data_IF_948077768299
#
_entry.id   IF_948077768299
#
_cell.length_a   1.000
_cell.length_b   1.000
_cell.length_c   1.000
_cell.angle_alpha   90.00
_cell.angle_beta   90.00
_cell.angle_gamma   90.00
#
_symmetry.space_group_name_H-M   'P 1'
#
loop_
_entity.id
_entity.type
_entity.pdbx_description
1 polymer ?
#
# COMPACT_ATOMS: atom_id res chain seq x y z
N UNK A 1 -21.41 -15.09 -1.05
CA UNK A 1 -21.12 -14.15 -0.04
C UNK A 1 -20.06 -13.32 -0.62
N UNK A 2 -19.70 -11.96 -0.28
CA UNK A 2 -19.04 -10.93 -0.79
C UNK A 2 -18.18 -10.31 -0.28
N UNK A 3 -16.95 -9.97 -0.67
CA UNK A 3 -16.09 -8.80 0.24
C UNK A 3 -15.97 -7.00 -0.22
N UNK A 4 -16.21 -6.43 0.32
CA UNK A 4 -16.05 -5.02 -0.21
C UNK A 4 -14.48 -4.50 0.14
N UNK A 5 -13.58 -4.00 -1.23
CA UNK A 5 -12.82 -3.67 -0.96
C UNK A 5 -12.69 -2.15 -1.63
N UNK A 6 -12.05 -1.29 -0.40
CA UNK A 6 -11.78 0.10 -0.63
C UNK A 6 -10.43 0.66 -1.02
N UNK A 7 -9.97 1.35 -2.01
CA UNK A 7 -9.25 1.62 -2.48
C UNK A 7 -8.64 0.71 -3.65
N UNK A 8 -9.46 -0.18 -3.81
CA UNK A 8 -9.02 -0.92 -5.05
C UNK A 8 -8.52 -0.82 -6.11
N UNK A 9 -8.90 0.50 -6.80
CA UNK A 9 -7.86 0.60 -8.01
C UNK A 9 -6.64 1.44 -7.62
N UNK A 10 -6.21 1.35 -6.54
CA UNK A 10 -4.66 1.84 -5.89
C UNK A 10 -3.79 0.49 -6.08
N UNK A 11 -2.18 1.02 -5.80
CA UNK A 11 -1.37 -0.22 -5.81
C UNK A 11 -2.19 -1.57 -5.46
N UNK A 12 -1.98 -1.36 -3.90
CA UNK A 12 -2.13 -2.88 -3.04
C UNK A 12 -3.47 -3.32 -3.50
N UNK A 13 -4.51 -2.33 -3.36
CA UNK A 13 -5.93 -2.85 -3.46
C UNK A 13 -5.95 -3.51 -4.43
N UNK A 14 -5.38 -3.10 -6.15
CA UNK A 14 -5.72 -3.43 -7.15
C UNK A 14 -5.43 -5.02 -6.97
N UNK A 15 -3.66 -5.09 -7.20
CA UNK A 15 -3.37 -6.69 -6.62
C UNK A 15 -3.99 -7.37 -6.06
N UNK A 16 -4.44 -6.75 -4.82
CA UNK A 16 -5.18 -8.00 -3.75
C UNK A 16 -6.49 -8.41 -5.13
N UNK A 17 -7.02 -7.58 -5.28
CA UNK A 17 -8.54 -7.52 -6.26
C UNK A 17 -8.21 -8.75 -7.21
N UNK A 18 -7.17 -8.40 -7.75
CA UNK A 18 -6.98 -9.40 -8.76
C UNK A 18 -6.72 -10.81 -8.49
N UNK A 19 -5.82 -10.80 -7.86
CA UNK A 19 -5.27 -11.88 -7.30
C UNK A 19 -6.54 -12.71 -5.89
N UNK A 20 -7.48 -12.08 -5.85
CA UNK A 20 -8.35 -12.69 -5.07
C UNK A 20 -9.16 -13.34 -6.25
N UNK A 21 -9.98 -12.51 -7.44
CA UNK A 21 -10.69 -12.87 -8.34
C UNK A 21 -10.02 -14.18 -8.91
N UNK A 22 -8.61 -14.27 -9.38
CA UNK A 22 -7.99 -15.44 -9.90
C UNK A 22 -7.98 -16.80 -8.59
N UNK A 23 -7.84 -16.80 -7.57
CA UNK A 23 -7.72 -17.64 -6.48
C UNK A 23 -9.07 -18.19 -5.83
N UNK A 24 -10.18 -17.29 -6.12
CA UNK A 24 -11.77 -17.55 -5.52
C UNK A 24 -12.41 -16.84 -6.87
N UNK A 25 -13.51 -17.85 -6.36
CA UNK A 25 -14.80 -17.75 -7.05
C UNK A 25 -16.06 -16.51 -6.12
N UNK A 26 -15.45 -15.75 -4.95
CA UNK A 26 -16.50 -14.80 -4.21
C UNK A 26 -16.11 -13.71 -4.97
N UNK A 27 -17.22 -12.98 -4.80
CA UNK A 27 -17.17 -11.74 -5.49
C UNK A 27 -16.80 -10.50 -4.65
N UNK A 28 -16.43 -8.79 -5.73
CA UNK A 28 -15.78 -8.48 -5.22
C UNK A 28 -16.32 -6.87 -5.31
N UNK A 29 -16.84 -5.95 -4.54
CA UNK A 29 -17.39 -5.01 -4.74
C UNK A 29 -15.95 -4.09 -4.39
N UNK A 30 -15.46 -3.12 -5.64
CA UNK A 30 -14.50 -2.50 -5.25
C UNK A 30 -15.15 -1.13 -5.51
N UNK A 31 -14.46 0.23 -4.19
CA UNK A 31 -14.73 1.07 -3.83
C UNK A 31 -13.47 1.87 -4.55
N UNK A 32 -13.29 2.69 -4.68
CA UNK A 32 -12.66 3.77 -5.30
C UNK A 32 -12.77 4.91 -5.56
N UNK A 33 -12.06 6.22 -5.00
CA UNK A 33 -12.66 7.97 -5.01
C UNK A 33 -11.81 7.89 -6.87
N UNK A 34 -10.61 7.32 -7.28
CA UNK A 34 -9.99 7.33 -8.06
C UNK A 34 -9.03 9.04 -7.92
N UNK A 35 -8.82 9.18 -6.98
CA UNK A 35 -7.72 10.60 -6.81
C UNK A 35 -6.17 9.84 -7.78
N UNK A 36 -5.51 10.89 -7.59
CA UNK A 36 -4.01 10.88 -8.23
C UNK A 36 -3.59 9.24 -8.34
N UNK A 37 -3.61 8.33 -7.36
CA UNK A 37 -3.04 7.11 -7.18
C UNK A 37 -4.04 5.89 -7.72
N UNK A 38 -4.94 6.53 -7.83
CA UNK A 38 -6.21 5.52 -7.99
C UNK A 38 -6.59 5.58 -9.51
N UNK A 39 -6.34 4.13 -10.30
CA UNK A 39 -6.24 4.02 -11.76
C UNK A 39 -7.22 2.72 -12.08
N UNK A 40 -8.22 2.94 -12.85
CA UNK A 40 -9.42 2.41 -12.75
C UNK A 40 -8.79 1.12 -14.20
N UNK A 41 -7.33 1.81 -14.92
CA UNK A 41 -7.19 0.23 -15.74
C UNK A 41 -6.30 -0.47 -14.76
N UNK A 42 -5.71 -0.25 -13.47
CA UNK A 42 -5.23 -1.32 -12.98
C UNK A 42 -6.22 -2.82 -12.69
N UNK A 43 -7.46 -2.65 -12.56
CA UNK A 43 -8.64 -3.46 -13.12
C UNK A 43 -9.53 -3.60 -14.04
N UNK A 44 -8.69 -3.09 -15.13
CA UNK A 44 -9.12 -3.78 -16.76
C UNK A 44 -9.44 -5.03 -17.08
N UNK A 45 -8.86 -5.90 -16.60
CA UNK A 45 -9.05 -6.89 -16.85
C UNK A 45 -9.97 -8.01 -16.46
N UNK A 46 -10.46 -6.89 -15.46
CA UNK A 46 -11.86 -7.28 -14.43
C UNK A 46 -13.06 -6.98 -15.35
N UNK A 47 -12.98 -6.13 -16.28
CA UNK A 47 -14.59 -5.55 -17.19
C UNK A 47 -15.11 -7.03 -17.96
N UNK A 48 -16.33 -7.14 -17.76
CA UNK A 48 -16.99 -7.90 -17.93
C UNK A 48 -17.14 -9.28 -17.07
N UNK A 49 -16.43 -9.59 -15.90
CA UNK A 49 -16.22 -10.27 -15.23
C UNK A 49 -17.49 -10.04 -14.09
N UNK A 50 -18.68 -10.93 -14.41
CA UNK A 50 -19.52 -10.85 -13.21
C UNK A 50 -19.53 -11.21 -11.89
N UNK A 51 -18.46 -11.52 -11.12
CA UNK A 51 -18.36 -11.66 -10.09
C UNK A 51 -17.54 -10.22 -9.58
N UNK A 52 -17.01 -9.25 -10.17
CA UNK A 52 -16.22 -8.09 -9.96
C UNK A 52 -17.69 -6.89 -10.60
N UNK A 53 -17.86 -5.69 -9.36
CA UNK A 53 -18.54 -4.36 -9.37
C UNK A 53 -17.39 -3.40 -9.18
N UNK A 54 -17.58 -2.88 -9.50
CA UNK A 54 -16.51 -1.23 -9.68
C UNK A 54 -17.54 -0.28 -8.74
N UNK A 55 -17.88 0.64 -8.13
CA UNK A 55 -17.71 1.70 -7.77
C UNK A 55 -17.18 3.43 -7.35
N UNK A 56 -17.18 4.55 -8.48
CA UNK A 56 -16.47 5.23 -8.29
C UNK A 56 -17.22 6.31 -7.07
N UNK A 57 -16.43 6.21 -5.97
CA UNK A 57 -16.84 6.89 -4.96
C UNK A 57 -15.68 7.30 -3.36
N UNK A 58 -16.40 7.81 -2.42
CA UNK A 58 -15.06 8.15 -1.24
C UNK A 58 -15.84 7.29 -0.43
N UNK A 59 -14.70 6.94 0.31
CA UNK A 59 -14.91 6.05 1.92
C UNK A 59 -15.44 7.15 3.10
N UNK A 60 -15.72 8.21 2.31
CA UNK A 60 -16.17 9.61 3.46
C UNK A 60 -17.46 9.66 3.04
N UNK A 61 -18.59 8.99 2.17
CA UNK A 61 -19.66 9.26 1.65
C UNK A 61 -20.67 8.14 2.74
N UNK A 62 -20.77 8.27 3.72
CA UNK A 62 -21.75 8.10 4.81
C UNK A 62 -22.68 7.08 3.74
N UNK A 63 -23.38 7.80 3.04
CA UNK A 63 -24.82 7.54 2.51
C UNK A 63 -24.12 6.10 1.11
N UNK A 64 -23.34 6.57 0.57
CA UNK A 64 -22.75 5.86 -0.35
C UNK A 64 -22.56 4.57 0.42
N UNK A 65 -21.78 4.06 1.05
CA UNK A 65 -21.48 3.25 1.97
C UNK A 65 -22.23 2.42 2.75
N UNK A 66 -23.26 3.50 3.37
CA UNK A 66 -24.23 2.64 3.66
C UNK A 66 -25.06 1.89 2.48
N UNK A 67 -25.87 2.53 1.63
CA UNK A 67 -26.23 1.88 0.41
C UNK A 67 -25.34 0.51 -0.01
N UNK A 68 -24.13 0.47 -0.46
CA UNK A 68 -23.21 -1.09 -0.99
C UNK A 68 -23.21 -1.82 0.08
N UNK A 69 -23.13 -1.48 1.76
CA UNK A 69 -23.30 -2.55 2.51
C UNK A 69 -25.05 -3.00 2.39
N UNK A 70 -25.97 -2.37 2.79
CA UNK A 70 -27.01 -3.29 2.51
C UNK A 70 -27.52 -3.61 0.96
N UNK A 71 -26.68 -3.34 0.01
CA UNK A 71 -27.03 -4.00 -1.47
C UNK A 71 -26.61 -5.08 -1.64
N UNK A 72 -25.00 -5.23 -1.10
CA UNK A 72 -23.95 -6.07 -1.74
C UNK A 72 -23.69 -7.22 -0.21
N UNK A 73 -24.20 -6.85 0.87
CA UNK A 73 -24.44 -7.46 2.09
C UNK A 73 -22.65 -8.43 2.16
N UNK A 74 -21.33 -7.64 2.23
CA UNK A 74 -20.39 -8.30 2.41
C UNK A 74 -19.94 -8.55 3.85
N UNK A 75 -19.35 -10.23 3.98
CA UNK A 75 -18.77 -10.70 4.89
C UNK A 75 -17.48 -9.59 5.51
N UNK A 76 -16.97 -9.19 4.37
CA UNK A 76 -15.66 -8.64 4.96
C UNK A 76 -15.38 -7.44 3.89
N UNK A 77 -15.00 -6.60 5.16
CA UNK A 77 -14.30 -4.84 4.53
C UNK A 77 -12.93 -5.00 4.82
N UNK A 78 -12.23 -5.11 3.58
CA UNK A 78 -10.32 -4.65 3.22
C UNK A 78 -10.92 -3.05 3.14
N UNK A 79 -10.17 -2.62 4.25
CA UNK A 79 -9.90 -0.71 4.21
C UNK A 79 -8.54 -0.65 3.43
N UNK A 80 -7.99 -0.49 1.71
CA UNK A 80 -6.83 0.21 1.42
C UNK A 80 -7.01 1.82 1.06
N UNK A 81 -8.29 2.17 0.95
CA UNK A 81 -8.11 3.42 1.04
C UNK A 81 -7.44 4.23 1.96
N UNK A 82 -6.64 5.18 1.54
CA UNK A 82 -5.61 6.09 1.93
C UNK A 82 -4.84 7.13 0.96
N UNK A 83 -4.82 8.46 1.51
CA UNK A 83 -3.76 8.99 0.85
C UNK A 83 -2.10 8.70 1.07
N UNK A 84 -1.11 8.70 0.64
CA UNK A 84 0.00 7.22 1.27
C UNK A 84 1.38 8.37 0.72
N UNK A 85 1.35 9.64 -0.38
CA UNK A 85 2.43 9.96 -0.25
C UNK A 85 3.03 10.93 0.66
N UNK A 86 4.34 10.47 1.56
CA UNK A 86 4.67 11.55 2.60
C UNK A 86 5.11 12.73 2.41
N UNK A 87 5.43 12.69 0.63
CA UNK A 87 6.23 14.59 -0.08
C UNK A 87 5.06 15.07 0.19
N UNK A 88 3.93 14.70 -0.25
CA UNK A 88 2.71 15.22 -0.45
C UNK A 88 1.83 15.58 0.58
N UNK A 89 2.33 14.84 1.79
CA UNK A 89 1.65 15.22 3.17
C UNK A 89 2.06 16.30 3.64
N UNK A 90 3.24 16.39 3.69
CA UNK A 90 4.66 17.51 3.90
C UNK A 90 3.76 18.94 3.11
N UNK A 91 3.72 19.18 1.90
CA UNK A 91 3.34 20.22 1.21
C UNK A 91 1.98 20.58 1.59
N UNK A 92 0.45 19.66 1.91
CA UNK A 92 -0.98 19.72 1.82
C UNK A 92 -1.45 18.70 2.90
N UNK A 93 -1.19 18.50 4.36
CA UNK A 93 -1.57 17.57 5.28
C UNK A 93 -3.05 17.25 5.15
N UNK A 94 -3.98 18.30 4.39
CA UNK A 94 -5.24 18.26 4.99
C UNK A 94 -6.28 17.16 4.22
N UNK A 95 -5.71 16.60 3.15
CA UNK A 95 -6.08 15.48 2.12
C UNK A 95 -5.99 14.18 3.38
N UNK A 96 -4.76 14.26 3.90
CA UNK A 96 -4.39 13.04 4.46
C UNK A 96 -5.19 12.64 5.76
N UNK A 97 -5.96 14.02 6.66
CA UNK A 97 -6.56 14.53 7.84
C UNK A 97 -7.94 13.89 7.34
N UNK A 98 -8.46 14.38 6.11
CA UNK A 98 -9.78 14.42 5.30
C UNK A 98 -10.09 12.87 4.94
N UNK A 99 -9.01 11.76 4.37
CA UNK A 99 -8.82 10.75 3.95
C UNK A 99 -8.85 9.68 4.86
N UNK A 100 -7.58 9.45 5.46
CA UNK A 100 -6.61 8.81 6.86
C UNK A 100 -7.78 9.08 7.95
N UNK A 101 -7.91 9.49 8.57
CA UNK A 101 -8.71 10.10 9.98
C UNK A 101 -10.33 10.11 9.76
N UNK A 102 -11.06 11.19 9.27
CA UNK A 102 -12.29 11.37 8.82
C UNK A 102 -12.82 10.12 8.10
N UNK A 103 -12.41 10.09 6.71
CA UNK A 103 -12.83 8.77 5.74
C UNK A 103 -12.95 7.93 6.52
N UNK A 104 -11.61 7.43 7.16
CA UNK A 104 -11.92 6.20 8.07
C UNK A 104 -13.09 5.81 9.53
N UNK A 105 -13.25 7.14 9.87
CA UNK A 105 -13.63 7.18 10.57
C UNK A 105 -15.18 7.19 10.34
N UNK A 106 -15.74 7.69 9.01
CA UNK A 106 -17.03 7.41 8.83
C UNK A 106 -17.24 6.23 8.22
N UNK A 107 -16.46 5.64 7.63
CA UNK A 107 -16.44 4.06 7.01
C UNK A 107 -16.80 3.32 8.38
N UNK A 108 -16.52 3.49 9.03
CA UNK A 108 -16.12 2.89 10.60
C UNK A 108 -17.54 2.87 11.13
N UNK A 109 -18.05 4.26 11.34
CA UNK A 109 -19.25 4.43 11.31
C UNK A 109 -20.70 3.37 11.28
N UNK A 110 -20.54 3.54 9.45
CA UNK A 110 -21.33 2.75 8.92
C UNK A 110 -20.97 1.41 8.73
N UNK A 111 -20.24 0.58 8.58
CA UNK A 111 -19.28 -0.33 9.15
C UNK A 111 -20.35 -0.98 10.70
N UNK A 112 -20.00 -0.31 11.44
CA UNK A 112 -20.45 -0.79 13.06
C UNK A 112 -22.26 -0.10 12.74
N UNK A 113 -22.72 0.06 12.44
CA UNK A 113 -24.25 -0.37 11.81
C UNK A 113 -24.61 -1.22 11.25
N UNK A 114 -24.34 -1.03 10.21
CA UNK A 114 -24.09 -2.58 9.52
C UNK A 114 -24.22 -3.94 10.21
N UNK A 115 -22.70 -4.08 10.83
CA UNK A 115 -22.39 -5.19 11.56
C UNK A 115 -23.45 -5.53 12.55
N UNK A 116 -24.10 -4.29 13.50
CA UNK A 116 -25.19 -4.00 14.40
C UNK A 116 -26.11 -4.89 14.30
N UNK A 117 -26.50 -5.04 12.54
CA UNK A 117 -27.93 -5.44 12.47
C UNK A 117 -27.96 -6.58 11.68
N UNK A 118 -26.89 -7.29 11.77
CA UNK A 118 -27.03 -8.92 11.34
C UNK A 118 -26.89 -10.06 12.02
N UNK A 119 -27.69 -10.82 11.60
CA UNK A 119 -27.72 -12.05 12.24
C UNK A 119 -26.71 -12.80 13.15
N UNK A 120 -26.95 -13.53 14.27
CA UNK A 120 -25.71 -13.81 14.72
C UNK A 120 -24.56 -14.65 14.20
N UNK A 121 -25.09 -15.41 12.97
CA UNK A 121 -24.01 -16.11 12.22
C UNK A 121 -23.59 -15.28 11.38
N UNK A 122 -24.00 -14.67 10.78
CA UNK A 122 -22.92 -13.18 9.91
C UNK A 122 -22.12 -12.73 10.51
N UNK A 123 -23.05 -11.81 11.90
CA UNK A 123 -22.38 -10.98 12.73
C UNK A 123 -20.83 -11.76 13.36
N UNK A 124 -21.05 -13.09 13.32
CA UNK A 124 -19.52 -13.77 13.83
C UNK A 124 -18.72 -13.67 13.02
N UNK A 125 -19.15 -14.28 11.77
CA UNK A 125 -18.24 -14.11 10.61
C UNK A 125 -17.36 -12.78 9.86
N UNK A 126 -18.52 -12.26 10.26
CA UNK A 126 -17.84 -10.66 9.57
C UNK A 126 -16.57 -10.28 10.13
N UNK A 127 -15.54 -9.77 8.99
CA UNK A 127 -14.73 -9.15 9.44
C UNK A 127 -14.17 -7.99 9.32
N UNK A 128 -13.69 -6.82 9.76
CA UNK A 128 -13.08 -5.37 8.97
C UNK A 128 -11.72 -5.68 9.38
N UNK A 129 -10.74 -5.52 7.74
CA UNK A 129 -9.49 -5.24 8.23
C UNK A 129 -8.76 -4.21 7.20
N UNK A 130 -8.04 -3.54 8.59
CA UNK A 130 -7.19 -2.42 8.06
C UNK A 130 -5.71 -2.45 7.83
N UNK A 131 -6.00 -1.85 6.40
CA UNK A 131 -4.23 -1.86 5.83
C UNK A 131 -3.54 -0.57 6.39
N UNK A 132 -2.60 -0.76 7.29
CA UNK A 132 -1.72 0.40 7.81
C UNK A 132 0.37 0.37 7.52
N UNK A 133 0.62 1.03 7.93
CA UNK A 133 2.11 1.10 7.76
C UNK A 133 2.84 1.10 8.82
N UNK A 134 4.22 0.27 8.92
CA UNK A 134 5.03 0.57 10.08
C UNK A 134 5.89 1.81 10.25
N UNK A 135 5.26 2.70 9.43
CA UNK A 135 5.70 4.50 9.56
C UNK A 135 5.28 4.80 10.50
N UNK A 136 4.35 3.80 11.24
CA UNK A 136 4.11 4.97 12.29
C UNK A 136 4.52 4.47 13.92
N UNK A 137 5.71 3.45 13.81
CA UNK A 137 6.31 3.59 14.99
C UNK A 137 7.16 4.52 15.08
N UNK A 138 7.69 4.90 13.96
CA UNK A 138 8.55 6.40 13.57
C UNK A 138 9.81 5.81 13.62
N UNK A 139 11.31 6.39 13.47
CA UNK A 139 12.46 6.41 12.87
C UNK A 139 13.15 4.72 13.91
N UNK A 140 13.93 3.98 13.48
CA UNK A 140 15.10 3.22 14.20
C UNK A 140 16.29 4.25 14.03
N UNK A 141 17.45 3.80 15.07
CA UNK A 141 19.00 4.02 14.55
C UNK A 141 19.41 2.49 13.97
N UNK A 142 20.80 2.91 13.65
CA UNK A 142 21.12 1.78 12.53
C UNK A 142 21.18 0.40 13.35
N UNK A 143 21.52 0.40 15.07
CA UNK A 143 21.26 -0.87 15.69
C UNK A 143 20.37 -1.32 16.24
N UNK A 144 19.19 -0.52 16.43
CA UNK A 144 18.36 -1.01 16.81
C UNK A 144 17.50 -2.15 16.65
N UNK A 145 17.02 -2.83 17.37
CA UNK A 145 15.88 -3.76 16.85
C UNK A 145 14.72 -3.64 15.96
N UNK A 146 14.47 -4.40 15.14
CA UNK A 146 13.46 -3.72 13.92
C UNK A 146 12.36 -3.94 15.09
N UNK A 147 11.08 -2.91 14.93
CA UNK A 147 9.89 -3.05 15.52
C UNK A 147 8.85 -4.34 15.90
N UNK A 148 8.48 -4.38 16.27
CA UNK A 148 7.30 -5.49 17.04
C UNK A 148 6.19 -5.06 16.78
N UNK A 149 5.07 -5.93 17.19
CA UNK A 149 3.48 -4.72 17.43
C UNK A 149 3.85 -4.18 18.57
N UNK A 150 4.12 -4.49 19.78
CA UNK A 150 4.62 -3.92 20.62
C UNK A 150 5.24 -2.77 21.29
N UNK A 151 5.66 -1.97 20.07
CA UNK A 151 6.45 -0.83 19.99
C UNK A 151 5.01 0.12 19.88
N UNK A 152 5.87 1.67 20.48
CA UNK A 152 4.69 2.51 20.56
C UNK A 152 4.81 3.24 19.09
N UNK A 153 3.95 4.24 18.70
CA UNK A 153 3.71 4.58 17.64
C UNK A 153 4.33 6.02 17.88
N UNK A 154 5.44 6.30 17.23
CA UNK A 154 5.78 7.53 17.64
C UNK A 154 6.12 8.57 15.94
N UNK A 155 4.97 8.36 14.93
CA UNK A 155 4.91 9.19 13.71
C UNK A 155 5.73 9.92 13.64
N UNK A 156 6.44 10.05 12.53
CA UNK A 156 7.25 11.77 12.58
C UNK A 156 6.91 12.37 11.04
N UNK A 157 5.63 12.12 10.45
CA UNK A 157 5.24 12.88 9.22
C UNK A 157 4.04 12.95 9.25
N UNK A 158 2.79 13.74 8.51
CA UNK A 158 1.58 13.99 8.58
C UNK A 158 1.14 12.85 7.63
N UNK A 159 1.44 12.39 6.96
CA UNK A 159 0.99 11.18 6.67
C UNK A 159 0.78 10.02 7.76
N UNK A 160 2.18 9.20 8.21
CA UNK A 160 2.50 8.85 8.88
C UNK A 160 1.56 8.66 10.45
N UNK A 161 1.30 9.37 11.00
CA UNK A 161 0.66 10.65 12.26
C UNK A 161 -0.87 10.11 11.96
N UNK A 162 -1.53 10.45 10.65
CA UNK A 162 -3.05 10.28 10.35
C UNK A 162 -3.04 8.56 10.01
N UNK A 163 -1.73 8.08 10.02
CA UNK A 163 -2.10 6.16 9.85
C UNK A 163 -2.33 5.84 11.25
N UNK A 164 -1.40 6.28 12.05
CA UNK A 164 -1.26 6.09 13.62
C UNK A 164 -3.03 6.49 14.16
N UNK A 165 -3.45 7.74 13.50
CA UNK A 165 -5.22 8.21 14.49
C UNK A 165 -5.93 7.38 13.59
N UNK A 166 -5.86 6.70 12.06
CA UNK A 166 -6.90 5.34 11.76
C UNK A 166 -6.62 4.33 12.38
N UNK A 167 -5.24 3.81 12.92
CA UNK A 167 -5.21 2.91 13.33
C UNK A 167 -5.94 2.48 14.83
N UNK A 168 -5.85 3.49 15.86
CA UNK A 168 -6.69 4.20 16.96
C UNK A 168 -7.97 4.04 17.26
N UNK A 169 -8.05 4.45 15.85
CA UNK A 169 -9.88 4.62 15.45
C UNK A 169 -10.33 2.59 15.74
N UNK A 170 -9.53 2.05 14.31
CA UNK A 170 -10.41 0.90 14.19
C UNK A 170 -9.71 0.13 15.76
N UNK A 171 -8.69 0.42 16.44
CA UNK A 171 -8.51 -0.64 17.77
C UNK A 171 -9.71 0.19 18.62
N UNK A 172 -10.09 1.14 18.97
CA UNK A 172 -11.04 2.07 19.87
C UNK A 172 -12.55 0.97 19.49
N UNK A 173 -12.59 1.08 18.04
CA UNK A 173 -14.18 -0.09 17.86
C UNK A 173 -14.58 -1.20 18.15
N UNK A 174 -13.25 -2.05 18.23
CA UNK A 174 -13.15 -3.12 18.55
C UNK A 174 -13.46 -3.06 20.19
N UNK A 175 -12.30 -2.45 20.56
CA UNK A 175 -12.68 -2.56 22.50
C UNK A 175 -13.88 -1.95 23.16
N UNK A 176 -14.68 -1.02 22.08
CA UNK A 176 -15.78 -0.17 23.01
C UNK A 176 -17.47 -0.43 22.22
N UNK A 177 -16.75 -1.21 20.83
CA UNK A 177 -18.11 -1.41 20.50
C UNK A 177 -18.32 -3.67 20.03
N UNK A 178 -16.69 -3.79 20.42
CA UNK A 178 -16.92 -5.26 20.01
C UNK A 178 -16.83 -5.32 18.26
N UNK A 179 -16.48 -4.47 17.20
CA UNK A 179 -16.40 -4.59 16.36
C UNK A 179 -15.39 -5.98 15.71
N UNK A 180 -15.22 -6.64 14.52
CA UNK A 180 -14.19 -7.74 14.51
C UNK A 180 -13.55 -7.27 13.68
N UNK A 181 -12.14 -6.67 14.01
CA UNK A 181 -11.43 -5.79 13.26
C UNK A 181 -10.55 -6.75 13.11
N UNK A 182 -9.55 -6.42 12.54
CA UNK A 182 -8.03 -6.95 12.43
C UNK A 182 -7.25 -5.59 11.45
N UNK A 183 -5.65 -5.61 12.26
CA UNK A 183 -5.28 -3.95 11.34
C UNK A 183 -3.80 -4.93 10.95
N UNK A 184 -3.20 -4.34 9.69
CA UNK A 184 -1.62 -4.72 9.55
C UNK A 184 -0.84 -3.71 9.36
N UNK A 185 0.39 -3.46 9.62
CA UNK A 185 1.34 -2.88 9.62
C UNK A 185 2.31 -3.17 8.69
N UNK A 186 2.40 -2.87 7.52
CA UNK A 186 3.26 -3.45 6.46
C UNK A 186 4.46 -2.73 6.11
N UNK A 187 5.38 -2.97 5.84
CA UNK A 187 7.09 -2.57 5.24
C UNK A 187 6.55 -1.82 3.94
N UNK A 188 8.01 -1.24 3.24
CA UNK A 188 8.06 -0.41 1.81
C UNK A 188 7.42 -1.95 0.78
N UNK A 189 6.38 -1.19 0.41
CA UNK A 189 5.39 -2.33 -0.85
C UNK A 189 6.35 -2.11 -2.21
N UNK A 190 6.40 -2.74 -2.92
CA UNK A 190 7.00 -2.48 -4.52
C UNK A 190 6.08 -3.87 -5.14
N UNK A 191 6.04 -3.40 -6.68
CA UNK A 191 5.58 -4.68 -7.27
C UNK A 191 4.78 -3.81 -8.33
N UNK A 192 4.10 -5.03 -9.65
CA UNK A 192 2.64 -3.91 -10.55
C UNK A 192 1.81 -3.26 -10.11
N UNK A 193 1.52 -2.17 -10.99
CA UNK A 193 1.03 -1.41 -10.60
C UNK A 193 1.13 0.00 -9.37
N UNK A 194 2.88 -0.25 -8.89
CA UNK A 194 3.22 0.87 -8.28
C UNK A 194 3.30 2.62 -8.86
N UNK A 195 2.47 3.40 -8.15
CA UNK A 195 2.48 4.90 -9.05
C UNK A 195 3.62 5.06 -9.08
N UNK A 196 4.37 5.64 -10.39
CA UNK A 196 5.67 6.46 -10.53
C UNK A 196 6.05 7.59 -10.08
N UNK A 197 5.58 7.91 -8.84
CA UNK A 197 6.27 8.91 -7.89
C UNK A 197 6.90 7.98 -6.63
N UNK A 198 7.09 6.94 -6.10
CA UNK A 198 7.60 6.60 -5.32
C UNK A 198 9.01 6.03 -6.30
N UNK A 199 9.67 5.48 -5.24
CA UNK A 199 11.07 5.31 -5.46
C UNK A 199 11.81 4.43 -6.49
N UNK A 200 10.49 3.24 -6.47
CA UNK A 200 11.29 1.89 -7.50
C UNK A 200 10.74 2.59 -8.86
N UNK A 201 9.27 2.70 -9.36
CA UNK A 201 9.18 3.40 -10.33
C UNK A 201 9.29 4.53 -11.02
N UNK A 202 9.45 4.82 -10.03
CA UNK A 202 10.11 6.52 -10.62
C UNK A 202 11.63 6.24 -11.12
N UNK A 203 11.96 5.49 -10.23
CA UNK A 203 13.63 5.03 -11.45
C UNK A 203 13.64 4.24 -12.43
N UNK A 204 12.77 3.35 -12.38
CA UNK A 204 12.83 3.00 -13.54
C UNK A 204 12.35 3.90 -14.91
N UNK A 205 11.06 4.29 -14.50
CA UNK A 205 10.33 5.16 -15.56
C UNK A 205 11.94 6.09 -16.10
N UNK A 206 12.26 6.88 -15.60
CA UNK A 206 13.44 8.24 -15.27
C UNK A 206 14.75 7.34 -16.03
N UNK A 207 15.05 6.06 -15.74
CA UNK A 207 16.26 5.74 -16.36
C UNK A 207 15.72 5.21 -17.43
N UNK A 208 14.77 4.65 -18.33
CA UNK A 208 14.38 4.42 -19.43
C UNK A 208 13.88 5.70 -20.23
N UNK A 209 13.73 6.96 -19.80
CA UNK A 209 13.04 8.25 -20.15
C UNK A 209 14.63 8.93 -20.18
N UNK A 210 16.17 8.69 -20.22
CA UNK A 210 17.18 9.23 -19.88
C UNK A 210 17.24 10.45 -19.11
N UNK A 211 16.46 10.52 -18.31
CA UNK A 211 16.72 11.35 -17.09
C UNK A 211 17.20 11.07 -15.76
N UNK A 212 17.70 12.19 -14.67
CA UNK A 212 17.98 12.12 -13.66
C UNK A 212 17.68 11.03 -12.58
N UNK A 213 18.01 10.16 -12.22
CA UNK A 213 17.97 8.99 -11.42
C UNK A 213 18.13 10.12 -9.83
N UNK A 214 17.21 10.84 -8.76
CA UNK A 214 17.26 11.55 -7.70
C UNK A 214 17.17 10.36 -6.60
N UNK A 215 18.34 11.13 -5.68
CA UNK A 215 18.50 9.93 -4.66
C UNK A 215 18.60 11.37 -3.20
N UNK A 216 17.35 11.30 -2.85
CA UNK A 216 17.38 12.03 -1.02
C UNK A 216 18.57 11.94 -0.59
N UNK A 217 19.23 13.41 0.04
CA UNK A 217 21.23 12.99 1.02
C UNK A 217 21.89 12.02 0.31
N UNK A 218 21.95 11.45 1.19
CA UNK A 218 23.29 10.73 0.75
C UNK A 218 23.09 8.77 0.69
N UNK A 219 21.44 8.53 0.17
CA UNK A 219 20.83 7.50 -0.20
C UNK A 219 21.18 6.39 1.21
N UNK A 220 21.33 6.73 1.83
CA UNK A 220 21.70 5.76 3.42
C UNK A 220 20.41 5.29 3.96
N UNK A 221 19.54 6.39 4.15
CA UNK A 221 17.79 5.46 4.52
C UNK A 221 17.72 4.06 4.61
N UNK A 222 17.41 3.37 4.67
CA UNK A 222 16.94 1.68 4.94
C UNK A 222 15.52 1.68 5.12
N UNK A 223 15.21 0.63 4.36
CA UNK A 223 13.78 -0.10 4.09
C UNK A 223 13.77 -1.16 4.20
N UNK A 224 12.67 -2.09 4.76
CA UNK A 224 12.65 -3.01 4.22
C UNK A 224 11.12 -3.01 2.82
N UNK A 225 11.52 -4.34 2.69
CA UNK A 225 11.31 -4.10 0.85
C UNK A 225 10.25 -5.65 0.81
N UNK A 226 9.10 -5.19 0.79
CA UNK A 226 7.74 -6.16 1.02
C UNK A 226 7.39 -6.23 -0.68
N UNK A 227 7.43 -7.68 -1.86
CA UNK A 227 7.33 -7.86 -2.32
C UNK A 227 4.97 -7.67 -2.39
N UNK A 228 4.43 -6.89 -3.38
CA UNK A 228 2.92 -6.74 -2.88
C UNK A 228 2.46 -7.50 -3.18
N UNK A 229 2.42 -8.96 -3.92
CA UNK A 229 1.24 -10.01 -4.19
C UNK A 229 2.42 -10.95 -2.61
N UNK A 230 3.06 -11.05 -2.53
CA UNK A 230 3.70 -11.42 -0.76
C UNK A 230 2.73 -10.97 0.40
N UNK A 231 2.40 -9.19 0.38
CA UNK A 231 1.19 -8.50 1.42
C UNK A 231 0.26 -8.83 0.71
N UNK A 232 -0.31 -9.32 -0.48
CA UNK A 232 -1.54 -9.64 -0.75
C UNK A 232 -2.24 -10.77 -0.07
N UNK A 233 -1.01 -12.27 -0.23
CA UNK A 233 -1.48 -13.15 0.57
C UNK A 233 -1.12 -13.57 1.94
N UNK A 234 -0.26 -12.53 2.52
CA UNK A 234 -0.57 -12.38 3.97
C UNK A 234 -1.76 -11.69 4.30
N UNK A 235 -2.80 -10.70 3.74
CA UNK A 235 -4.03 -10.42 3.98
C UNK A 235 -4.77 -11.22 3.77
N UNK A 236 -5.10 -12.35 2.61
CA UNK A 236 -5.66 -13.19 2.57
C UNK A 236 -5.82 -13.94 4.18
N UNK A 237 -4.28 -14.31 4.33
CA UNK A 237 -3.98 -15.19 5.55
C UNK A 237 -4.80 -14.47 6.84
N UNK A 238 -5.10 -13.23 7.17
CA UNK A 238 -5.23 -12.92 8.04
C UNK A 238 -7.04 -12.78 7.83
N UNK A 239 -7.41 -12.69 6.57
CA UNK A 239 -8.84 -12.51 7.17
C UNK A 239 -9.61 -14.00 6.76
N UNK A 240 -8.79 -15.47 6.95
CA UNK A 240 -9.13 -16.72 7.29
C UNK A 240 -8.71 -16.82 8.89
N UNK A 241 -7.40 -16.32 9.31
CA UNK A 241 -6.91 -17.07 10.65
C UNK A 241 -6.55 -15.67 11.58
N UNK A 242 -6.54 -14.83 10.88
CA UNK A 242 -6.33 -13.76 12.07
C UNK A 242 -7.09 -13.51 13.42
N UNK A 243 -5.96 -12.91 14.47
CA UNK A 243 -7.20 -13.00 16.16
C UNK A 243 -7.29 -11.24 15.70
N UNK A 244 -8.64 -11.32 16.05
CA UNK A 244 -9.73 -10.45 16.12
C UNK A 244 -9.17 -9.25 17.17
N UNK A 245 -9.17 -8.01 16.84
CA UNK A 245 -8.71 -6.76 17.33
C UNK A 245 -7.01 -6.83 17.08
N UNK A 246 -6.46 -7.55 17.16
CA UNK A 246 -4.66 -7.86 17.11
C UNK A 246 -4.66 -6.95 15.85
N UNK A 247 -3.30 -6.51 15.97
CA UNK A 247 -2.35 -5.69 14.62
C UNK A 247 -1.09 -6.58 14.62
N UNK A 248 -1.04 -6.64 13.65
CA UNK A 248 0.21 -7.86 12.75
C UNK A 248 1.11 -7.09 11.60
N UNK A 249 2.60 -7.46 12.35
CA UNK A 249 3.63 -6.92 11.54
C UNK A 249 3.68 -7.70 9.82
N UNK A 250 3.95 -6.88 9.11
CA UNK A 250 3.79 -7.71 7.88
C UNK A 250 4.77 -6.96 7.06
N UNK A 251 6.40 -7.99 7.19
CA UNK A 251 7.85 -7.33 6.68
C UNK A 251 8.20 -8.56 5.59
N UNK A 252 9.01 -7.69 4.64
CA UNK A 252 9.69 -8.61 3.49
C UNK A 252 11.19 -8.97 4.36
N UNK A 253 11.86 -9.06 5.62
CA UNK A 253 12.80 -8.94 6.17
C UNK A 253 14.17 -8.29 4.83
N UNK A 254 13.94 -7.71 3.85
CA UNK A 254 14.68 -7.29 3.15
C UNK A 254 15.37 -5.91 3.21
N UNK A 255 15.95 -5.67 4.24
CA UNK A 255 16.34 -4.00 4.98
C UNK A 255 17.31 -3.85 3.33
N UNK A 256 17.36 -2.70 2.65
CA UNK A 256 18.41 -2.07 1.93
C UNK A 256 18.49 -1.02 1.54
N UNK A 257 19.49 0.16 2.11
CA UNK A 257 19.59 1.39 1.61
C UNK A 257 18.96 1.80 0.14
N UNK A 258 18.37 3.18 0.17
CA UNK A 258 17.80 3.25 -0.99
C UNK A 258 18.67 3.52 -2.53
N UNK A 259 19.97 3.66 -1.97
CA UNK A 259 21.41 3.78 -2.76
C UNK A 259 21.18 2.68 -3.20
N UNK A 260 21.53 1.16 -3.08
CA UNK A 260 21.77 0.27 -2.86
C UNK A 260 20.27 -0.51 -4.17
N UNK A 261 19.16 -0.08 -3.58
CA UNK A 261 17.79 -0.34 -4.42
C UNK A 261 18.25 -0.04 -5.71
N UNK A 262 18.09 1.17 -5.67
CA UNK A 262 18.68 2.11 -7.05
C UNK A 262 19.79 1.65 -8.12
N UNK A 263 21.06 1.14 -7.52
CA UNK A 263 22.00 0.22 -8.35
C UNK A 263 21.66 -0.96 -8.54
N UNK A 264 20.72 -1.76 -7.92
CA UNK A 264 20.17 -2.90 -8.43
C UNK A 264 19.78 -2.57 -9.51
N UNK A 265 18.26 -1.68 -9.19
CA UNK A 265 17.28 -1.11 -10.29
C UNK A 265 18.47 -1.07 -11.87
N UNK A 266 19.15 -0.22 -11.76
CA UNK A 266 19.91 0.03 -13.22
C UNK A 266 21.20 -1.37 -13.31
N UNK A 267 21.45 -2.38 -12.46
CA UNK A 267 22.24 -3.22 -13.14
C UNK A 267 21.13 -4.50 -13.81
N UNK A 268 19.79 -4.74 -13.16
CA UNK A 268 18.66 -5.10 -13.99
C UNK A 268 18.62 -4.47 -15.34
N UNK A 269 18.35 -3.26 -15.07
CA UNK A 269 18.04 -2.45 -16.64
C UNK A 269 19.22 -2.66 -17.43
N UNK A 270 20.80 -2.82 -17.17
CA UNK A 270 21.37 -2.91 -18.03
C UNK A 270 21.81 -4.19 -18.62
N UNK A 271 20.53 -4.88 -18.16
CA UNK A 271 20.89 -6.60 -18.52
C UNK A 271 19.42 -6.47 -19.07
N UNK A 272 18.32 -6.39 -19.11
CA UNK A 272 17.12 -6.65 -19.22
C UNK A 272 16.60 -5.61 -20.60
N UNK A 273 16.59 -4.11 -20.41
CA UNK A 273 17.49 -3.22 -21.30
C UNK A 273 18.43 -2.32 -21.98
N UNK A 274 19.30 -2.81 -22.40
CA UNK A 274 20.92 -1.96 -22.23
C UNK A 274 20.56 -1.03 -23.26
N UNK A 275 20.98 0.20 -22.60
CA UNK A 275 21.21 1.72 -23.26
C UNK A 275 21.88 1.61 -24.68
N UNK A 276 21.27 2.49 -26.26
CA UNK A 276 22.16 1.94 -26.79
C UNK A 276 23.53 2.89 -26.98
N UNK A 277 24.27 3.59 -26.20
CA UNK A 277 24.96 4.60 -25.70
C UNK A 277 26.24 3.52 -25.27
N UNK A 278 25.78 1.94 -24.60
CA UNK A 278 26.11 1.03 -23.98
C UNK A 278 26.91 1.56 -22.96
N UNK A 279 26.07 2.73 -22.19
CA UNK A 279 26.60 3.36 -20.91
C UNK A 279 25.64 2.33 -20.08
N UNK A 280 25.71 2.39 -18.75
CA UNK A 280 25.21 1.91 -18.07
C UNK A 280 24.56 3.15 -17.23
N UNK A 281 22.73 2.47 -16.94
CA UNK A 281 22.14 3.25 -15.96
C UNK A 281 22.38 4.21 -15.00
N UNK A 282 23.45 3.55 -14.00
CA UNK A 282 24.33 4.05 -13.13
C UNK A 282 24.38 5.06 -13.16
N UNK A 283 25.32 5.98 -14.56
CA UNK A 283 25.76 7.07 -14.43
C UNK A 283 24.33 8.19 -14.87
N UNK A 284 23.24 7.97 -14.51
CA UNK A 284 21.95 9.06 -14.34
C UNK A 284 21.55 9.07 -13.22
N UNK A 285 22.13 8.33 -12.27
CA UNK A 285 22.39 8.90 -10.23
C UNK A 285 22.74 10.31 -10.08
N UNK A 286 21.61 10.87 -9.20
CA UNK A 286 21.78 12.47 -9.11
C UNK A 286 21.45 12.47 -7.72
N UNK A 287 22.63 13.11 -6.83
CA UNK A 287 22.17 12.73 -5.52
C UNK A 287 21.37 14.63 -5.28
N UNK A 288 20.29 14.40 -4.91
CA UNK A 288 19.26 15.92 -4.43
C UNK A 288 19.04 16.06 -2.91
N UNK A 289 18.69 16.97 -2.46
CA UNK A 289 18.95 17.82 -1.04
C UNK A 289 17.69 16.79 -0.53
N UNK A 290 18.04 16.38 0.64
CA UNK A 290 17.31 15.69 1.38
C UNK A 290 15.95 16.38 2.14
N UNK A 291 15.17 15.24 2.25
CA UNK A 291 13.30 15.76 2.86
C UNK A 291 13.41 15.99 4.21
N UNK A 292 12.71 17.31 4.64
CA UNK A 292 12.10 17.01 6.13
C UNK A 292 11.71 15.92 6.43
N UNK A 293 11.72 16.00 7.73
CA UNK A 293 11.37 14.21 8.45
C UNK A 293 12.09 13.03 7.92
N UNK A 294 12.98 12.80 6.97
CA UNK A 294 13.22 11.78 6.44
C UNK A 294 13.89 11.01 7.68
N UNK A 295 12.96 9.68 7.98
CA UNK A 295 13.68 8.89 8.98
C UNK A 295 14.63 7.55 8.32
N UNK A 296 15.76 7.51 9.22
CA UNK A 296 16.97 6.86 8.56
C UNK A 296 16.27 5.52 8.28
N UNK A 297 15.85 4.46 9.40
CA UNK A 297 15.45 3.65 8.76
C UNK A 297 14.45 2.68 9.62
N UNK A 298 13.63 1.91 9.07
CA UNK A 298 12.75 1.15 9.34
C UNK A 298 13.13 -0.33 9.08
N UNK A 299 12.43 -0.77 9.72
CA UNK A 299 12.69 -2.22 10.24
C UNK A 299 11.75 -2.88 11.14
N UNK A 300 10.64 -4.26 10.41
CA UNK A 300 9.97 -4.48 11.05
C UNK A 300 10.00 -6.09 10.90
N UNK A 301 9.77 -6.90 12.68
CA UNK A 301 9.48 -8.02 12.75
C UNK A 301 8.26 -8.89 12.62
N UNK A 302 8.06 -9.60 11.63
CA UNK A 302 6.71 -9.79 11.53
C UNK A 302 7.13 -11.79 11.84
N UNK A 303 7.82 -11.76 12.83
CA UNK A 303 7.40 -13.10 13.29
C UNK A 303 6.58 -13.26 14.46
N UNK A 304 6.00 -12.62 14.60
CA UNK A 304 4.41 -12.86 15.07
C UNK A 304 3.65 -13.64 13.90
N UNK A 305 3.26 -13.05 12.71
CA UNK A 305 2.65 -13.60 11.85
C UNK A 305 3.26 -14.67 11.00
N UNK A 306 4.27 -15.04 11.05
CA UNK A 306 4.96 -16.37 10.56
C UNK A 306 4.62 -17.64 12.31
N UNK A 307 4.73 -16.93 13.26
CA UNK A 307 4.89 -18.02 14.59
C UNK A 307 2.99 -18.46 14.96
N UNK A 308 1.88 -17.58 14.59
CA UNK A 308 0.72 -18.11 14.31
C UNK A 308 -0.23 -18.13 13.23
N UNK A 309 0.49 -17.55 11.83
CA UNK A 309 -0.74 -17.96 11.21
C UNK A 309 0.21 -18.69 10.01
N UNK A 310 1.58 -18.73 10.17
CA UNK A 310 3.01 -19.76 9.10
C UNK A 310 2.80 -19.14 8.02
N UNK A 311 2.45 -17.82 8.09
CA UNK A 311 2.81 -17.08 6.79
C UNK A 311 4.68 -16.65 6.62
N UNK A 312 4.91 -16.66 5.61
CA UNK A 312 5.97 -15.98 4.90
C UNK A 312 6.20 -15.53 3.32
N UNK A 313 7.51 -14.45 3.43
CA UNK A 313 6.96 -14.19 1.99
C UNK A 313 7.86 -14.86 1.00
N UNK A 314 7.39 -15.19 0.21
CA UNK A 314 7.38 -16.14 -1.25
C UNK A 314 8.78 -15.33 -1.44
N UNK A 315 8.82 -14.00 -2.25
CA UNK A 315 10.15 -13.09 -2.92
C UNK A 315 10.89 -13.05 -1.71
N UNK A 316 12.34 -13.04 -2.10
CA UNK A 316 13.37 -12.29 -1.90
C UNK A 316 13.53 -11.25 -2.52
N UNK A 317 14.27 -10.46 -2.21
CA UNK A 317 13.93 -8.69 -2.72
C UNK A 317 14.95 -8.61 -4.48
N UNK A 318 15.97 -9.96 -4.20
CA UNK A 318 16.41 -10.00 -6.00
C UNK A 318 15.09 -10.74 -6.77
N UNK A 319 14.50 -11.65 -6.23
CA UNK A 319 13.81 -11.85 -7.29
C UNK A 319 12.04 -10.98 -7.11
N UNK A 320 11.79 -10.75 -6.62
CA UNK A 320 11.36 -10.13 -6.87
C UNK A 320 11.06 -8.37 -7.51
N UNK A 321 12.07 -8.09 -7.15
CA UNK A 321 12.61 -6.59 -7.91
C UNK A 321 12.72 -6.88 -9.53
N UNK A 322 13.22 -8.17 -9.73
CA UNK A 322 13.20 -8.32 -10.93
C UNK A 322 12.34 -8.50 -11.81
N UNK A 323 11.09 -9.23 -11.18
CA UNK A 323 9.57 -9.37 -12.26
C UNK A 323 9.13 -7.71 -11.79
N UNK A 324 9.82 -7.33 -11.06
CA UNK A 324 8.81 -5.57 -10.84
C UNK A 324 9.57 -5.12 -12.15
N UNK A 325 10.89 -4.62 -12.62
CA UNK A 325 11.38 -4.35 -13.46
C UNK A 325 10.75 -5.03 -14.72
N UNK A 326 10.94 -6.17 -14.94
CA UNK A 326 10.20 -7.04 -16.38
C UNK A 326 8.69 -6.54 -16.24
N UNK A 327 8.01 -6.24 -15.27
CA UNK A 327 6.57 -5.97 -15.55
C UNK A 327 6.45 -4.51 -16.13
N UNK A 328 6.94 -3.40 -15.20
CA UNK A 328 7.09 -2.16 -16.05
C UNK A 328 7.78 -2.05 -17.46
N UNK A 329 8.98 -2.73 -18.16
CA UNK A 329 9.13 -3.02 -19.32
C UNK A 329 8.04 -3.78 -20.66
N UNK A 330 7.30 -4.65 -20.22
CA UNK A 330 6.08 -5.02 -20.97
C UNK A 330 4.93 -4.15 -20.39
N UNK A 331 4.73 -3.38 -19.83
CA UNK A 331 3.70 -2.09 -19.65
C UNK A 331 3.97 -0.93 -19.53
N UNK A 332 4.45 -0.74 -21.20
CA UNK A 332 4.61 0.62 -21.21
C UNK A 332 3.51 1.67 -21.48
N UNK A 333 2.74 0.98 -21.99
CA UNK A 333 1.20 1.82 -22.16
C UNK A 333 0.57 2.45 -20.91
N UNK A 334 0.51 1.71 -19.84
CA UNK A 334 -0.09 1.76 -18.35
C UNK A 334 1.18 2.58 -17.83
N UNK A 335 2.49 2.80 -17.88
CA UNK A 335 3.33 4.01 -17.62
C UNK A 335 3.14 5.31 -18.22
N UNK A 336 2.60 5.18 -19.32
CA UNK A 336 2.36 6.32 -20.09
C UNK A 336 1.29 7.31 -20.24
N UNK A 337 0.36 6.13 -19.85
CA UNK A 337 -1.25 6.56 -18.95
C UNK A 337 -0.92 7.31 -17.44
N UNK A 338 -0.44 6.67 -16.57
CA UNK A 338 -0.10 7.18 -15.32
C UNK A 338 0.48 8.36 -15.11
N UNK A 339 1.39 8.19 -16.02
CA UNK A 339 2.29 9.26 -16.29
C UNK A 339 2.10 11.05 -16.85
N UNK A 340 0.62 10.76 -17.34
CA UNK A 340 0.35 12.19 -18.57
C UNK A 340 -0.23 13.27 -16.88
N UNK A 341 -0.52 14.80 -17.90
CA UNK A 341 -0.77 15.32 -17.00
C UNK A 341 -0.46 16.06 -15.67
N UNK A 342 -1.04 16.17 -14.55
CA UNK A 342 -0.84 16.29 -12.86
C UNK A 342 0.56 15.25 -12.91
N UNK A 343 0.59 14.83 -12.80
CA UNK A 343 1.80 13.49 -12.37
C UNK A 343 2.81 14.65 -12.94
N UNK A 344 3.12 15.15 -14.10
CA UNK A 344 4.11 15.80 -14.45
C UNK A 344 4.15 17.11 -14.02
N UNK A 345 3.36 17.70 -13.59
CA UNK A 345 3.34 19.08 -13.07
C UNK A 345 3.63 18.60 -11.07
N UNK A 346 3.24 17.33 -10.47
CA UNK A 346 4.17 17.02 -9.66
C UNK A 346 5.52 16.65 -9.39
N UNK A 347 5.76 15.93 -10.53
CA UNK A 347 7.51 15.20 -10.78
C UNK A 347 8.02 17.09 -10.80
N UNK A 348 7.65 17.61 -11.38
CA UNK A 348 8.35 19.15 -11.80
C UNK A 348 8.26 19.91 -11.01
N UNK A 349 7.49 19.99 -9.45
CA UNK A 349 7.52 20.65 -8.41
C UNK A 349 8.58 20.02 -7.17
N UNK A 350 8.71 18.77 -7.20
CA UNK A 350 8.89 17.72 -6.06
C UNK A 350 10.75 17.83 -6.75
N UNK A 351 11.09 17.91 -7.62
CA UNK A 351 12.42 18.04 -8.18
C UNK A 351 13.39 19.21 -9.12
N UNK A 352 12.31 20.17 -8.77
CA UNK A 352 13.37 21.53 -9.10
C UNK A 352 13.53 21.84 -8.11
#
# INVERSE_FOLDING_TARGET
MTILVTGSAGFIGANFVLDWLALHDEPVVSLDKLTYAGNRQNLASLDGDARHTFVAGDIGDSQLVARLLAEHQPRAILNFAAESHVDRSIHGPEDFIQTNIVGTFRLLEEVRAYWGALEPEAKAAFRFLHVSTDEVYGSLAPSDPAFTENNRYEPNSPYSASKAASDHLVRAYHHTYGLPVLTTNCSNNYGPYHFPEKLIPLVIHNALAGKPLPIYGDGQQIRDWLYVKDHCSAIRRFLEAGQLGETYNVGGWNEKANLDVVETLCAILDQEQPRADGRSYREQITFVKDRPGHDRRYAIDATRLERELGWKPAETFETGIRKTVRWYLDNQDWVANVTSGAYREWVGKQYA
#
